data_IF_762597540387
#
_entry.id   IF_762597540387
#
_cell.length_a   1.000
_cell.length_b   1.000
_cell.length_c   1.000
_cell.angle_alpha   90.00
_cell.angle_beta   90.00
_cell.angle_gamma   90.00
#
_symmetry.space_group_name_H-M   'P 1'
#
loop_
_entity.id
_entity.type
_entity.pdbx_description
1 polymer ?
#
# COMPACT_ATOMS: atom_id res chain seq x y z
N UNK A 1 11.87 -6.34 -9.72
CA UNK A 1 10.64 -6.17 -10.42
C UNK A 1 10.64 -6.06 -11.79
N UNK A 2 10.36 -7.24 -12.25
CA UNK A 2 10.18 -7.22 -14.36
C UNK A 2 9.00 -7.31 -14.22
N UNK A 3 9.00 -6.80 -15.82
CA UNK A 3 7.74 -6.45 -16.80
C UNK A 3 7.34 -8.30 -17.23
N UNK A 4 8.28 -9.10 -17.06
CA UNK A 4 7.87 -10.46 -17.47
C UNK A 4 6.86 -11.46 -16.54
N UNK A 5 5.87 -11.63 -17.24
CA UNK A 5 4.58 -12.64 -16.29
C UNK A 5 5.34 -14.09 -15.87
N UNK A 6 6.44 -14.48 -16.31
CA UNK A 6 7.28 -15.77 -15.97
C UNK A 6 7.87 -15.07 -14.73
N UNK A 7 8.46 -14.00 -14.13
CA UNK A 7 8.93 -13.90 -13.25
C UNK A 7 8.58 -13.28 -12.23
N UNK A 8 7.32 -12.19 -12.71
CA UNK A 8 6.79 -11.07 -11.64
C UNK A 8 5.52 -10.81 -12.73
N UNK A 9 4.37 -10.22 -11.99
CA UNK A 9 3.37 -9.72 -12.99
C UNK A 9 3.58 -8.22 -13.61
N UNK A 10 3.20 -8.67 -14.67
CA UNK A 10 2.76 -7.04 -15.54
C UNK A 10 2.64 -5.96 -14.65
N UNK A 11 2.92 -5.14 -14.35
CA UNK A 11 3.09 -4.30 -14.03
C UNK A 11 2.47 -2.73 -15.30
N UNK A 12 1.17 -2.59 -15.17
CA UNK A 12 0.96 -1.45 -16.37
C UNK A 12 0.75 -0.13 -15.65
N UNK A 13 1.61 0.86 -15.65
CA UNK A 13 1.48 2.20 -15.48
C UNK A 13 -0.24 2.63 -15.93
N UNK A 14 -0.57 4.01 -14.93
CA UNK A 14 -2.00 4.35 -15.42
C UNK A 14 -3.32 3.15 -15.25
N UNK A 15 -2.93 2.71 -14.52
CA UNK A 15 -4.78 1.80 -14.60
C UNK A 15 -5.11 2.34 -13.48
N UNK A 16 -6.66 2.47 -13.69
CA UNK A 16 -7.51 2.86 -12.69
C UNK A 16 -7.29 2.37 -11.24
N UNK A 17 -6.85 2.74 -10.48
CA UNK A 17 -6.97 2.54 -8.89
C UNK A 17 -8.29 3.25 -7.98
N UNK A 18 -8.89 1.88 -7.60
CA UNK A 18 -10.06 2.20 -7.03
C UNK A 18 -9.85 2.39 -5.71
N UNK A 19 -10.45 3.18 -4.90
CA UNK A 19 -10.44 3.69 -3.77
C UNK A 19 -10.22 3.01 -2.70
N UNK A 20 -11.64 1.95 -2.56
CA UNK A 20 -11.73 1.17 -2.08
C UNK A 20 -10.56 -0.27 -1.70
N UNK A 21 -10.29 -0.02 -2.75
CA UNK A 21 -8.85 -1.44 -3.46
C UNK A 21 -7.89 -1.02 -2.76
N UNK A 22 -7.53 0.21 -2.82
CA UNK A 22 -6.47 0.91 -2.14
C UNK A 22 -6.51 0.85 -0.53
N UNK A 23 -7.60 1.19 -0.08
CA UNK A 23 -7.89 1.25 1.54
C UNK A 23 -7.91 -0.63 2.05
N UNK A 24 -8.19 -1.35 1.28
CA UNK A 24 -7.82 -3.00 1.53
C UNK A 24 -6.51 -3.32 1.67
N UNK A 25 -5.80 -2.53 0.64
CA UNK A 25 -4.07 -3.28 0.24
C UNK A 25 -3.73 -2.19 0.96
N UNK A 26 -3.79 -1.42 1.93
CA UNK A 26 -3.48 -0.72 3.23
C UNK A 26 -3.51 -1.13 4.23
N UNK A 27 -5.03 -1.76 4.74
CA UNK A 27 -5.10 -2.17 5.79
C UNK A 27 -4.08 -3.63 6.18
N UNK A 28 -4.49 -4.32 5.04
CA UNK A 28 -3.80 -5.81 4.34
C UNK A 28 -2.29 -5.55 4.91
N UNK A 29 -1.38 -4.65 4.39
CA UNK A 29 0.14 -4.42 4.21
C UNK A 29 0.25 -4.33 5.76
N UNK A 30 -0.02 -4.70 6.77
CA UNK A 30 0.52 -4.47 7.86
C UNK A 30 0.36 -6.16 8.18
N UNK A 31 -0.08 -6.74 7.81
CA UNK A 31 -0.59 -8.30 8.39
C UNK A 31 0.68 -9.24 7.16
N UNK A 32 1.23 -9.88 8.02
CA UNK A 32 2.41 -10.78 7.35
C UNK A 32 1.72 -12.58 7.66
N UNK A 33 2.43 -13.41 7.04
CA UNK A 33 2.39 -14.71 7.76
C UNK A 33 3.79 -14.85 8.40
N UNK A 34 3.69 -15.61 9.85
CA UNK A 34 4.99 -16.45 10.09
C UNK A 34 4.73 -17.30 11.07
N UNK A 35 5.56 -17.68 11.39
CA UNK A 35 5.49 -19.30 12.26
C UNK A 35 5.74 -19.15 13.83
N UNK A 36 5.19 -19.97 14.62
CA UNK A 36 5.28 -19.48 16.14
C UNK A 36 7.00 -19.25 16.48
N UNK A 37 6.96 -18.39 17.14
CA UNK A 37 8.45 -17.89 18.00
C UNK A 37 9.16 -18.15 17.01
N UNK A 38 8.71 -17.27 15.67
CA UNK A 38 9.83 -16.63 14.72
C UNK A 38 9.20 -15.29 13.91
N UNK A 39 9.80 -14.39 14.64
CA UNK A 39 9.35 -12.91 14.08
C UNK A 39 9.81 -13.05 12.50
N UNK A 40 10.23 -13.34 11.54
CA UNK A 40 10.40 -13.46 10.33
C UNK A 40 9.49 -13.57 9.45
N UNK A 41 8.88 -13.08 8.72
CA UNK A 41 7.79 -13.43 7.35
C UNK A 41 8.28 -14.51 7.11
N UNK A 42 7.10 -15.38 6.68
CA UNK A 42 7.35 -16.40 6.02
C UNK A 42 6.98 -16.03 4.04
N UNK A 43 8.07 -16.54 3.79
CA UNK A 43 8.37 -15.98 2.25
C UNK A 43 6.88 -16.60 1.13
N UNK A 44 5.75 -15.50 0.61
CA UNK A 44 5.12 -16.23 0.33
C UNK A 44 5.33 -16.20 -0.78
N UNK A 45 5.62 -17.24 -1.87
CA UNK A 45 6.02 -17.06 -3.28
C UNK A 45 4.54 -17.36 -3.93
N UNK A 46 4.19 -17.70 -4.91
CA UNK A 46 2.71 -18.17 -5.61
C UNK A 46 3.24 -18.23 -7.14
N UNK A 47 2.41 -18.93 -7.84
CA UNK A 47 1.91 -18.82 -9.41
C UNK A 47 0.96 -19.18 -9.73
N UNK A 48 0.57 -18.97 -11.01
CA UNK A 48 -1.07 -19.18 -11.65
C UNK A 48 -1.12 -20.45 -11.39
N UNK A 49 -0.25 -21.93 -11.62
CA UNK A 49 -0.64 -23.37 -11.50
C UNK A 49 -1.34 -24.26 -12.45
N UNK A 50 -1.67 -23.18 -13.86
CA UNK A 50 -1.95 -23.53 -15.03
C UNK A 50 -1.20 -23.65 -16.05
N UNK A 51 -0.33 -23.07 -16.43
CA UNK A 51 0.48 -22.47 -17.37
C UNK A 51 1.93 -22.84 -16.74
N UNK A 52 2.06 -22.52 -15.17
CA UNK A 52 3.60 -22.75 -14.99
C UNK A 52 3.57 -23.73 -14.03
N UNK A 53 4.48 -25.02 -13.81
CA UNK A 53 4.37 -25.68 -12.79
C UNK A 53 5.24 -25.07 -11.69
N UNK A 54 4.32 -25.04 -10.09
CA UNK A 54 4.78 -24.26 -9.12
C UNK A 54 5.60 -25.11 -7.94
N UNK A 55 6.72 -25.15 -7.17
CA UNK A 55 7.21 -26.09 -6.66
C UNK A 55 6.96 -25.57 -4.68
N UNK A 56 5.93 -26.18 -4.70
CA UNK A 56 4.99 -25.91 -3.55
C UNK A 56 4.66 -24.59 -2.81
N UNK A 57 4.35 -23.51 -3.89
CA UNK A 57 3.95 -22.29 -3.90
C UNK A 57 1.99 -22.38 -3.77
N UNK A 58 1.91 -21.33 -3.10
CA UNK A 58 0.04 -21.29 -3.63
C UNK A 58 -0.06 -20.87 -4.69
N UNK A 59 -0.71 -21.53 -5.71
CA UNK A 59 -1.35 -21.49 -6.80
C UNK A 59 -2.74 -20.64 -7.11
N UNK A 60 -2.56 -19.79 -7.90
CA UNK A 60 -4.15 -18.68 -8.09
C UNK A 60 -5.14 -19.76 -8.48
N UNK A 61 -5.15 -20.83 -9.16
CA UNK A 61 -6.05 -21.51 -9.37
C UNK A 61 -6.25 -22.43 -8.12
N UNK A 62 -5.31 -23.62 -7.96
CA UNK A 62 -5.26 -23.91 -6.69
C UNK A 62 -6.08 -23.45 -5.79
N UNK A 63 -6.13 -22.07 -4.80
CA UNK A 63 -6.80 -21.37 -3.84
C UNK A 63 -7.90 -21.23 -4.53
N UNK A 64 -8.02 -20.85 -5.48
CA UNK A 64 -9.89 -20.82 -6.30
C UNK A 64 -10.46 -22.21 -5.59
N UNK A 65 -9.84 -22.91 -5.97
CA UNK A 65 -10.28 -24.28 -6.12
C UNK A 65 -10.62 -25.09 -4.85
N UNK A 66 -10.24 -24.73 -3.83
CA UNK A 66 -10.51 -24.77 -2.12
C UNK A 66 -10.99 -23.41 -1.99
N UNK A 67 -11.05 -22.56 -2.24
CA UNK A 67 -12.31 -21.83 -2.29
C UNK A 67 -13.54 -21.72 -2.26
N UNK A 68 -13.53 -22.95 -3.74
CA UNK A 68 -14.99 -23.15 -4.19
C UNK A 68 -15.71 -24.36 -3.30
N UNK A 69 -14.59 -25.30 -2.72
CA UNK A 69 -14.68 -26.48 -1.93
C UNK A 69 -15.32 -26.01 -0.36
N UNK A 70 -15.45 -24.49 -0.59
CA UNK A 70 -15.67 -23.62 0.94
C UNK A 70 -14.54 -23.96 2.14
N UNK A 71 -13.47 -23.95 1.93
CA UNK A 71 -12.19 -23.55 2.47
C UNK A 71 -12.39 -21.99 2.48
N UNK A 72 -12.21 -21.49 3.72
CA UNK A 72 -11.79 -19.93 4.43
C UNK A 72 -10.67 -19.74 3.32
N UNK A 73 -10.11 -18.19 3.36
CA UNK A 73 -8.75 -17.56 3.48
C UNK A 73 -7.55 -18.33 4.37
N UNK A 74 -7.87 -18.84 5.69
CA UNK A 74 -6.98 -19.04 6.44
C UNK A 74 -6.38 -20.88 6.21
N UNK A 75 -7.23 -21.66 6.33
CA UNK A 75 -7.93 -22.67 5.82
C UNK A 75 -6.29 -22.80 4.48
N UNK A 76 -7.17 -21.74 3.40
CA UNK A 76 -6.06 -22.02 2.12
C UNK A 76 -4.40 -21.48 2.34
N UNK A 77 -4.42 -20.56 3.37
CA UNK A 77 -3.10 -20.13 3.16
C UNK A 77 -2.22 -21.28 4.28
N UNK A 78 -3.08 -22.03 5.23
CA UNK A 78 -2.89 -23.13 6.29
C UNK A 78 -2.24 -23.87 5.22
N UNK A 79 -2.97 -24.42 4.54
CA UNK A 79 -2.93 -25.63 3.31
C UNK A 79 -1.83 -25.70 2.63
N UNK A 80 -0.93 -24.10 2.12
CA UNK A 80 0.14 -24.16 1.11
C UNK A 80 1.14 -23.74 1.99
N UNK A 81 1.00 -23.00 3.37
CA UNK A 81 2.32 -22.23 4.53
C UNK A 81 2.49 -23.34 5.32
N UNK A 82 1.46 -24.23 5.74
CA UNK A 82 1.63 -24.98 7.05
C UNK A 82 0.57 -24.47 8.12
N UNK A 83 0.24 -25.96 8.59
CA UNK A 83 -0.80 -25.59 9.80
C UNK A 83 -0.37 -25.03 11.09
N UNK A 84 0.47 -24.79 11.42
CA UNK A 84 1.38 -23.87 12.34
C UNK A 84 1.53 -22.57 11.73
N UNK A 85 1.45 -22.07 10.97
CA UNK A 85 1.30 -20.93 9.89
C UNK A 85 0.12 -19.51 10.89
N UNK A 86 0.89 -18.44 11.29
CA UNK A 86 -0.76 -17.55 11.75
C UNK A 86 -0.57 -16.26 10.85
N UNK A 87 -1.26 -15.24 11.10
CA UNK A 87 -1.61 -13.86 10.61
C UNK A 87 -0.92 -13.33 12.10
N UNK A 88 0.15 -12.29 11.54
CA UNK A 88 0.81 -11.57 12.48
C UNK A 88 0.75 -9.93 12.03
N UNK A 89 0.13 -9.38 12.97
CA UNK A 89 -0.01 -8.08 12.41
C UNK A 89 1.34 -6.96 12.83
N UNK A 90 2.13 -5.82 12.20
CA UNK A 90 3.08 -5.32 12.30
C UNK A 90 2.92 -4.29 12.78
N UNK A 91 3.27 -3.92 14.41
CA UNK A 91 3.03 -2.85 15.49
C UNK A 91 3.02 -1.46 14.52
N UNK A 92 3.86 -1.31 14.25
CA UNK A 92 4.67 -0.17 13.52
C UNK A 92 5.14 -0.57 11.80
N UNK A 93 4.51 -0.11 10.82
CA UNK A 93 5.37 -0.02 9.37
C UNK A 93 5.73 1.14 9.17
N UNK A 94 7.14 1.43 9.29
CA UNK A 94 7.82 2.73 8.54
C UNK A 94 8.46 2.38 7.65
N UNK A 95 7.95 3.51 6.82
CA UNK A 95 8.76 3.74 5.67
C UNK A 95 7.71 3.10 4.57
N UNK A 96 6.51 2.81 4.66
CA UNK A 96 6.03 2.07 3.48
C UNK A 96 4.85 3.79 3.16
N UNK A 97 4.56 4.21 2.01
CA UNK A 97 4.26 5.30 2.15
C UNK A 97 2.47 4.40 1.55
N UNK A 98 1.53 5.18 2.05
CA UNK A 98 0.19 4.38 1.81
C UNK A 98 0.04 4.78 -0.03
N UNK A 99 -0.75 4.11 -0.75
CA UNK A 99 -0.87 4.03 -2.02
C UNK A 99 -1.56 5.78 -2.57
N UNK A 100 -0.94 5.91 -3.54
CA UNK A 100 -1.45 6.91 -4.48
C UNK A 100 -2.76 6.85 -4.97
N UNK A 101 -3.47 7.75 -4.61
CA UNK A 101 -4.82 7.84 -5.05
C UNK A 101 -5.39 7.47 -6.55
N UNK A 102 -4.54 7.77 -7.77
CA UNK A 102 -4.96 7.60 -8.69
C UNK A 102 -5.31 8.54 -9.53
N UNK A 103 -5.09 10.13 -8.54
CA UNK A 103 -5.76 11.28 -9.29
C UNK A 103 -5.21 12.53 -8.02
N UNK A 104 -5.04 13.79 -8.51
CA UNK A 104 -4.37 14.14 -8.51
C UNK A 104 -5.43 14.99 -7.33
N UNK A 105 -4.41 15.36 -5.81
CA UNK A 105 -5.22 15.92 -4.80
C UNK A 105 -4.70 17.54 -4.52
N UNK A 106 -5.84 18.16 -4.75
CA UNK A 106 -5.89 20.00 -4.98
C UNK A 106 -7.04 20.42 -3.74
N UNK A 107 -7.60 22.12 -3.78
CA UNK A 107 -8.27 22.40 -3.25
C UNK A 107 -9.23 22.42 -3.85
N UNK A 108 -10.47 21.37 -2.77
CA UNK A 108 -11.93 21.05 -2.91
C UNK A 108 -11.70 19.19 -2.91
N UNK A 109 -10.71 18.88 -2.60
CA UNK A 109 -10.16 17.27 -2.60
C UNK A 109 -10.45 16.96 -0.83
N UNK A 110 -11.51 15.86 -0.83
CA UNK A 110 -11.66 15.53 0.53
C UNK A 110 -11.88 14.10 0.49
N UNK A 111 -11.49 13.62 1.84
CA UNK A 111 -11.35 12.01 2.17
C UNK A 111 -10.06 11.43 3.09
N UNK A 112 -10.19 10.11 2.76
CA UNK A 112 -8.99 9.56 3.63
C UNK A 112 -8.06 9.72 3.08
N UNK A 113 -7.35 9.70 1.40
CA UNK A 113 -6.56 10.24 1.67
C UNK A 113 -5.62 11.22 1.42
N UNK A 114 -6.94 12.61 1.68
CA UNK A 114 -6.56 13.64 1.86
C UNK A 114 -6.09 13.98 2.78
N UNK A 115 -6.62 12.95 3.85
CA UNK A 115 -6.71 12.79 5.55
C UNK A 115 -5.24 12.43 5.81
N UNK A 116 -4.82 11.06 5.54
CA UNK A 116 -3.70 10.20 5.69
C UNK A 116 -2.26 11.41 4.90
N UNK A 117 -2.16 11.71 4.23
CA UNK A 117 -1.58 12.89 3.45
C UNK A 117 -1.42 14.46 3.73
N UNK A 118 -2.01 14.93 4.68
CA UNK A 118 -2.20 15.72 5.81
C UNK A 118 -1.20 14.80 7.13
N UNK A 119 -1.78 13.98 7.36
CA UNK A 119 -0.96 13.37 8.78
C UNK A 119 0.54 13.05 8.27
N UNK A 120 0.74 12.87 7.53
CA UNK A 120 1.99 12.20 6.48
C UNK A 120 3.24 13.98 6.56
N UNK A 121 2.44 15.21 5.93
CA UNK A 121 2.66 15.87 6.01
C UNK A 121 3.08 16.67 7.55
N UNK A 122 2.55 16.41 8.43
CA UNK A 122 2.27 16.84 9.17
C UNK A 122 3.79 15.94 10.48
N UNK A 123 4.00 14.99 10.02
CA UNK A 123 5.14 13.93 10.24
C UNK A 123 6.27 14.86 9.77
N UNK A 124 6.54 15.15 8.35
CA UNK A 124 7.41 15.40 8.16
C UNK A 124 8.04 16.90 8.40
N UNK A 125 6.91 17.70 8.47
CA UNK A 125 7.40 18.90 9.03
C UNK A 125 7.64 18.92 10.61
N UNK A 126 7.67 18.35 10.84
CA UNK A 126 8.24 17.79 12.28
C UNK A 126 9.74 17.99 12.39
N UNK A 127 10.60 16.96 11.22
CA UNK A 127 11.53 17.04 10.82
C UNK A 127 12.04 18.16 9.80
N UNK A 128 11.11 19.04 9.07
CA UNK A 128 12.01 19.88 8.66
C UNK A 128 10.56 20.98 8.76
N UNK A 129 10.82 22.12 10.09
CA UNK A 129 10.46 23.16 10.39
C UNK A 129 9.90 24.65 9.74
N UNK A 130 10.40 24.11 8.03
CA UNK A 130 10.14 25.38 7.43
C UNK A 130 8.71 24.96 7.01
N UNK A 131 8.22 23.41 6.85
CA UNK A 131 6.90 23.44 6.33
C UNK A 131 5.97 23.66 7.99
N UNK A 132 4.83 24.35 7.12
CA UNK A 132 4.03 25.09 7.83
C UNK A 132 2.81 23.29 8.73
N UNK A 133 2.66 23.05 10.21
CA UNK A 133 2.00 22.01 10.31
C UNK A 133 0.37 22.54 10.42
N UNK A 134 -0.05 21.71 9.99
CA UNK A 134 -1.83 22.16 8.95
C UNK A 134 -2.62 20.85 10.37
N UNK A 135 -4.07 21.37 10.06
CA UNK A 135 -5.42 20.40 10.77
C UNK A 135 -5.56 19.19 9.69
N UNK A 136 -5.03 18.04 10.22
CA UNK A 136 -5.57 17.19 9.82
C UNK A 136 -6.86 16.80 9.53
N UNK A 137 -7.68 17.22 8.80
CA UNK A 137 -9.44 17.24 8.54
C UNK A 137 -10.18 16.43 7.67
N UNK A 138 -9.03 15.60 6.75
CA UNK A 138 -9.39 15.46 5.33
C UNK A 138 -10.03 15.70 4.60
N UNK A 139 -9.66 17.18 4.47
CA UNK A 139 -10.57 18.19 3.59
C UNK A 139 -9.30 19.23 2.83
N UNK A 140 -8.93 18.77 1.74
CA UNK A 140 -7.83 19.91 1.05
C UNK A 140 -8.15 21.17 0.98
N UNK A 141 -7.43 22.33 2.10
CA UNK A 141 -8.10 23.65 2.30
C UNK A 141 -6.55 24.36 1.49
N UNK A 142 -6.98 25.32 1.55
CA UNK A 142 -5.40 26.61 0.85
C UNK A 142 -4.42 26.25 2.07
N UNK A 143 -4.66 26.00 3.28
CA UNK A 143 -3.86 26.29 4.20
C UNK A 143 -2.86 24.37 3.83
N UNK A 144 -4.02 23.80 3.42
CA UNK A 144 -2.91 22.23 2.83
C UNK A 144 -2.19 22.48 1.49
N UNK A 145 -2.61 23.69 0.86
CA UNK A 145 -2.12 23.60 -0.74
C UNK A 145 -0.98 24.41 -0.10
N UNK A 146 -0.57 25.31 0.86
CA UNK A 146 0.87 26.27 1.03
C UNK A 146 1.65 25.59 1.73
N UNK A 147 0.89 24.76 2.74
CA UNK A 147 1.69 23.57 3.12
C UNK A 147 2.88 22.22 2.07
N UNK A 148 1.83 22.40 1.39
CA UNK A 148 2.15 21.32 0.18
C UNK A 148 2.91 22.20 -0.89
N UNK A 149 3.31 23.60 -1.30
CA UNK A 149 3.86 23.82 -1.50
C UNK A 149 5.28 24.39 -1.21
N UNK A 150 5.08 24.68 0.11
CA UNK A 150 6.33 25.24 1.21
C UNK A 150 7.29 23.62 0.68
N UNK A 151 6.31 22.74 1.13
CA UNK A 151 7.29 21.09 1.09
C UNK A 151 7.85 21.09 -0.50
N UNK A 152 6.90 20.95 -1.37
CA UNK A 152 7.90 21.28 -2.76
C UNK A 152 8.92 21.96 -2.96
N UNK A 153 9.05 22.85 -2.63
CA UNK A 153 9.95 24.09 -2.54
C UNK A 153 11.36 23.06 -1.81
N UNK A 154 10.67 22.58 -0.63
CA UNK A 154 11.98 21.80 0.66
C UNK A 154 12.91 20.90 -0.31
N UNK A 155 12.11 20.04 -0.76
CA UNK A 155 12.19 18.91 -1.84
C UNK A 155 12.94 19.13 -3.15
N UNK A 156 12.92 20.36 -3.30
CA UNK A 156 13.31 20.36 -4.59
C UNK A 156 12.23 19.93 -5.72
N UNK A 157 10.50 19.94 -5.39
CA UNK A 157 9.62 20.11 -6.84
C UNK A 157 9.00 21.09 -7.15
N UNK A 158 8.07 20.88 -8.40
CA UNK A 158 7.51 22.20 -8.82
C UNK A 158 6.59 22.30 -8.05
N UNK A 159 6.83 23.74 -7.50
CA UNK A 159 5.73 24.41 -6.41
C UNK A 159 4.60 24.40 -6.96
N UNK A 160 3.29 23.54 -7.21
CA UNK A 160 2.17 24.19 -7.80
C UNK A 160 1.04 24.16 -7.01
N UNK A 161 1.50 23.25 -5.12
CA UNK A 161 0.86 23.04 -3.99
C UNK A 161 -0.27 22.47 -4.69
N UNK A 162 -0.28 21.27 -5.41
CA UNK A 162 -0.86 19.71 -5.34
C UNK A 162 -0.27 18.88 -5.67
N UNK A 163 -0.78 17.75 -4.62
CA UNK A 163 -0.05 16.43 -4.83
C UNK A 163 -0.77 15.60 -5.90
N UNK A 164 0.33 15.85 -7.13
CA UNK A 164 0.51 14.66 -8.06
C UNK A 164 1.58 13.71 -7.60
N UNK A 165 1.21 12.28 -8.18
CA UNK A 165 2.11 11.24 -7.83
C UNK A 165 3.73 11.60 -7.78
N UNK A 166 4.15 12.47 -8.22
CA UNK A 166 5.65 12.82 -8.16
C UNK A 166 5.66 13.20 -6.46
N UNK A 167 4.71 14.24 -6.03
CA UNK A 167 4.55 14.38 -4.80
C UNK A 167 4.22 14.08 -3.79
N UNK A 168 3.28 12.88 -4.05
CA UNK A 168 3.32 11.45 -3.23
C UNK A 168 4.06 10.80 -2.59
N UNK A 169 4.67 10.56 -3.28
CA UNK A 169 5.68 9.54 -3.48
C UNK A 169 7.61 9.94 -3.14
N UNK A 170 7.23 11.63 -2.95
CA UNK A 170 8.53 12.18 -2.67
C UNK A 170 9.26 11.56 -0.84
#
# INVERSE_FOLDING_TARGET
ITSSTAFDHKWIPERNIYDTISVIVDELFADYLSRPNVKQPILTQYCDGRQVQCPNWMTQWGSKSLGDQGYSPIEILRYYYGDDMYINTAEAISGIPSSWPGYTLEIGSSGNKVLQMQEQLNVIAGAYPAIPKITADGIYGPATAESVRTFQKVFGLPQTGTVDYTTWYK
#
